data_IF_868114383990
#
_entry.id   IF_868114383990
#
_cell.length_a   1.000
_cell.length_b   1.000
_cell.length_c   1.000
_cell.angle_alpha   90.00
_cell.angle_beta   90.00
_cell.angle_gamma   90.00
#
_symmetry.space_group_name_H-M   'P 1'
#
loop_
_entity.id
_entity.type
_entity.pdbx_description
1 polymer ?
#
# COMPACT_ATOMS: atom_id res chain seq x y z
N UNK A 1 24.05 1.41 7.73
CA UNK A 1 23.17 1.03 7.83
C UNK A 1 22.34 0.71 8.03
N UNK A 2 22.75 1.02 7.76
CA UNK A 2 21.73 0.81 7.39
C UNK A 2 21.13 0.53 7.62
N UNK A 3 20.71 1.02 7.87
CA UNK A 3 19.89 0.75 7.72
C UNK A 3 19.19 0.49 8.02
N UNK A 4 19.20 0.10 8.35
CA UNK A 4 17.44 -0.93 8.59
C UNK A 4 16.80 -0.16 9.92
N UNK A 5 17.54 0.37 10.75
CA UNK A 5 16.81 0.63 11.95
C UNK A 5 16.23 2.11 11.88
N UNK A 6 16.89 3.13 11.10
CA UNK A 6 16.50 4.39 10.62
C UNK A 6 14.80 4.15 9.65
N UNK A 7 15.07 3.07 8.99
CA UNK A 7 14.13 3.03 8.35
C UNK A 7 12.75 3.07 9.36
N UNK A 8 12.50 2.08 10.86
CA UNK A 8 11.93 1.83 11.15
C UNK A 8 10.82 2.83 12.00
N UNK A 9 12.42 3.85 12.34
CA UNK A 9 11.89 4.97 12.93
C UNK A 9 11.31 5.93 12.01
N UNK A 10 11.77 6.39 10.63
CA UNK A 10 11.11 7.05 10.10
C UNK A 10 9.70 6.94 9.52
N UNK A 11 9.33 5.54 9.40
CA UNK A 11 8.26 5.04 8.80
C UNK A 11 7.14 5.50 9.51
N UNK A 12 7.18 4.97 11.10
CA UNK A 12 5.64 4.95 11.55
C UNK A 12 5.42 6.56 11.71
N UNK A 13 5.96 7.00 11.82
CA UNK A 13 5.82 8.92 12.57
C UNK A 13 5.08 9.33 11.31
N UNK A 14 6.00 10.02 10.04
CA UNK A 14 5.34 10.78 9.08
C UNK A 14 4.33 10.33 8.48
N UNK A 15 4.45 9.47 8.05
CA UNK A 15 3.54 8.65 6.49
C UNK A 15 1.71 9.01 7.43
N UNK A 16 2.09 8.60 8.57
CA UNK A 16 0.52 8.26 8.88
C UNK A 16 0.07 9.43 9.28
N UNK A 17 0.96 10.88 9.22
CA UNK A 17 -0.08 11.97 9.33
C UNK A 17 -0.20 12.17 7.84
N UNK A 18 0.75 12.24 7.05
CA UNK A 18 0.86 12.98 5.51
C UNK A 18 0.26 12.64 4.71
N UNK A 19 -0.27 11.42 5.14
CA UNK A 19 -0.72 10.33 3.52
C UNK A 19 -1.69 11.52 2.94
N UNK A 20 -1.85 11.54 1.56
CA UNK A 20 -1.82 12.61 0.68
C UNK A 20 -3.95 11.96 0.30
N UNK A 21 -3.73 10.79 0.26
CA UNK A 21 -5.20 10.39 0.11
C UNK A 21 -6.10 9.80 1.43
N UNK A 22 -5.34 10.24 2.50
CA UNK A 22 -5.94 9.60 3.53
C UNK A 22 -7.10 10.12 4.36
N UNK A 23 -7.89 10.82 4.17
CA UNK A 23 -8.73 11.72 4.24
C UNK A 23 -10.05 11.26 3.62
N UNK A 24 -9.83 10.36 2.21
CA UNK A 24 -10.56 9.72 1.72
C UNK A 24 -11.08 8.26 2.26
N UNK A 25 -9.83 7.98 2.62
CA UNK A 25 -10.08 6.65 3.41
C UNK A 25 -11.77 6.10 4.40
N UNK A 26 -11.61 7.29 5.32
CA UNK A 26 -13.09 6.50 6.14
C UNK A 26 -14.04 6.02 5.32
N UNK A 27 -14.40 6.68 4.08
CA UNK A 27 -15.43 6.27 3.27
C UNK A 27 -15.19 5.02 2.48
N UNK A 28 -14.29 4.95 2.60
CA UNK A 28 -13.90 3.59 1.87
C UNK A 28 -13.44 2.91 2.45
N UNK A 29 -13.15 2.99 4.09
CA UNK A 29 -12.83 1.90 5.07
C UNK A 29 -14.69 1.08 5.11
N UNK A 30 -15.31 2.29 5.79
CA UNK A 30 -16.81 1.86 5.83
C UNK A 30 -17.25 0.76 4.85
N UNK A 31 -17.01 1.04 3.67
CA UNK A 31 -17.89 0.56 2.35
C UNK A 31 -16.83 -0.79 2.04
N UNK A 32 -15.80 -1.17 2.87
CA UNK A 32 -15.37 -1.86 2.19
C UNK A 32 -15.84 -3.16 4.03
N UNK A 33 -15.29 -2.49 4.50
CA UNK A 33 -16.12 -3.35 6.16
C UNK A 33 -17.64 -3.52 5.86
N UNK A 34 -18.28 -2.98 5.12
CA UNK A 34 -19.49 -3.62 4.73
C UNK A 34 -19.72 -4.57 3.64
N UNK A 35 -18.87 -4.41 2.67
CA UNK A 35 -18.85 -5.62 1.89
C UNK A 35 -18.16 -6.75 2.24
N UNK A 36 -17.19 -7.10 3.77
CA UNK A 36 -16.98 -8.12 4.27
C UNK A 36 -15.21 -8.08 3.73
N UNK A 37 -14.66 -6.98 3.18
CA UNK A 37 -13.44 -7.33 3.09
C UNK A 37 -12.70 -7.04 4.51
N UNK A 38 -12.03 -8.15 4.01
CA UNK A 38 -10.90 -8.21 5.55
C UNK A 38 -9.37 -7.95 4.79
N UNK A 39 -8.83 -7.58 3.61
CA UNK A 39 -7.63 -7.15 3.34
C UNK A 39 -7.67 -7.65 2.23
N UNK A 40 -6.62 -5.73 1.75
CA UNK A 40 -6.37 -5.64 0.27
C UNK A 40 -5.11 -5.03 0.37
N UNK A 41 -4.52 -5.55 -1.19
CA UNK A 41 -3.24 -5.86 -1.46
C UNK A 41 -2.99 -5.22 -2.59
N UNK A 42 -2.13 -4.33 -2.71
CA UNK A 42 -1.67 -3.55 -4.05
C UNK A 42 -0.41 -4.22 -4.26
N UNK A 43 0.23 -4.35 -5.26
CA UNK A 43 0.96 -5.07 -5.92
C UNK A 43 2.05 -4.03 -7.09
N UNK A 44 3.08 -3.64 -7.13
CA UNK A 44 3.74 -3.02 -8.03
C UNK A 44 4.94 -3.76 -8.57
N UNK A 45 5.70 -3.10 -9.46
CA UNK A 45 7.30 -3.33 -9.90
C UNK A 45 7.77 -2.59 -11.36
N UNK A 46 9.14 -2.08 -10.97
CA UNK A 46 9.60 -0.99 -11.97
C UNK A 46 10.93 -1.27 -12.17
N UNK A 47 11.30 -1.12 -13.59
CA UNK A 47 12.63 -1.26 -13.89
C UNK A 47 12.98 -0.15 -15.61
N UNK A 48 14.00 0.64 -15.19
CA UNK A 48 13.92 1.34 -16.23
C UNK A 48 13.35 1.91 -16.79
N UNK A 49 12.17 3.06 -15.86
CA UNK A 49 11.60 3.68 -15.84
C UNK A 49 9.77 3.04 -16.66
N UNK A 50 10.13 1.31 -16.79
CA UNK A 50 8.64 0.67 -16.99
C UNK A 50 7.95 0.70 -16.00
N UNK A 51 6.37 0.90 -15.69
CA UNK A 51 6.01 0.50 -14.90
C UNK A 51 4.68 -0.39 -14.67
N UNK A 52 5.11 -0.83 -13.84
CA UNK A 52 4.00 -2.32 -13.53
C UNK A 52 3.21 -2.36 -12.32
N UNK A 53 1.88 -2.04 -12.20
CA UNK A 53 0.99 -2.05 -11.24
C UNK A 53 -0.19 -2.91 -11.46
N UNK A 54 -0.14 -4.16 -10.53
CA UNK A 54 -1.11 -4.76 -10.48
C UNK A 54 -2.86 -4.32 -10.04
N UNK A 55 -3.81 -4.84 -10.30
CA UNK A 55 -4.99 -4.29 -9.61
C UNK A 55 -5.26 -4.81 -8.85
N UNK A 56 -5.57 -3.96 -7.82
CA UNK A 56 -6.50 -4.18 -6.26
C UNK A 56 -6.61 -5.63 -6.42
N UNK A 57 -6.25 -5.93 -5.23
CA UNK A 57 -7.13 -7.27 -4.77
C UNK A 57 -7.54 -6.78 -3.34
N UNK A 58 -8.96 -7.63 -3.69
CA UNK A 58 -9.55 -7.50 -2.15
C UNK A 58 -10.36 -9.14 -1.75
N UNK A 59 -9.81 -9.31 -0.28
CA UNK A 59 -9.78 -10.60 0.30
C UNK A 59 -11.21 -10.32 1.10
N UNK A 60 -11.73 -12.05 1.67
CA UNK A 60 -12.65 -11.65 2.80
C UNK A 60 -12.27 -12.37 4.02
N UNK A 61 -13.03 -12.38 5.25
CA UNK A 61 -12.24 -12.69 6.30
C UNK A 61 -11.45 -14.30 6.12
N UNK A 62 -12.00 -15.19 5.21
CA UNK A 62 -11.63 -16.52 4.78
C UNK A 62 -10.45 -16.67 4.35
N UNK A 63 -9.93 -15.16 3.82
CA UNK A 63 -9.18 -15.26 2.54
C UNK A 63 -9.40 -15.75 0.99
N UNK A 64 -10.73 -15.52 1.16
CA UNK A 64 -10.61 -15.99 -0.27
C UNK A 64 -11.26 -14.33 -1.46
N UNK A 65 -10.48 -14.66 -2.34
CA UNK A 65 -11.23 -12.85 -3.20
C UNK A 65 -12.63 -12.69 -3.39
N UNK A 66 -12.71 -11.45 -2.90
CA UNK A 66 -14.16 -10.65 -2.84
C UNK A 66 -14.19 -9.49 -3.12
N UNK A 67 -13.75 -9.54 -4.65
CA UNK A 67 -13.80 -8.29 -4.99
C UNK A 67 -15.02 -7.52 -5.53
N UNK A 68 -15.87 -8.61 -5.70
CA UNK A 68 -17.49 -8.47 -6.61
C UNK A 68 -17.87 -7.67 -5.82
N UNK A 69 -18.36 -7.39 -4.60
CA UNK A 69 -19.06 -6.63 -3.50
C UNK A 69 -18.60 -5.13 -3.33
N UNK A 70 -17.38 -4.94 -4.22
CA UNK A 70 -16.90 -3.81 -4.18
C UNK A 70 -17.41 -2.98 -5.40
N UNK A 71 -17.74 -1.65 -4.68
CA UNK A 71 -17.67 -0.70 -6.21
C UNK A 71 -16.75 0.18 -6.98
N UNK A 72 -16.92 -0.03 -7.93
CA UNK A 72 -15.66 0.90 -9.25
C UNK A 72 -15.19 1.74 -8.32
N UNK A 73 -16.11 2.83 -8.09
CA UNK A 73 -16.03 4.02 -7.48
C UNK A 73 -14.89 4.13 -6.13
N UNK A 74 -15.37 2.86 -5.53
CA UNK A 74 -14.06 2.37 -3.89
C UNK A 74 -13.34 1.95 -4.25
N UNK A 75 -13.17 1.39 -5.30
CA UNK A 75 -11.87 0.37 -5.99
C UNK A 75 -10.92 1.60 -6.87
N UNK A 76 -11.34 1.95 -7.05
CA UNK A 76 -10.72 3.32 -8.02
C UNK A 76 -10.06 4.53 -6.60
N UNK A 77 -10.82 4.76 -5.85
CA UNK A 77 -10.21 5.32 -4.67
C UNK A 77 -9.39 4.88 -3.84
N UNK A 78 -9.55 3.60 -3.79
CA UNK A 78 -7.93 2.71 -3.50
C UNK A 78 -7.22 2.58 -3.85
N UNK A 79 -7.00 2.46 -4.93
CA UNK A 79 -5.62 2.66 -6.05
C UNK A 79 -5.08 3.70 -6.40
N UNK A 80 -6.15 4.77 -6.26
CA UNK A 80 -5.56 6.09 -6.12
C UNK A 80 -4.93 6.67 -4.81
N UNK A 81 -5.02 6.17 -3.79
CA UNK A 81 -4.65 5.96 -2.49
C UNK A 81 -3.12 5.47 -2.23
N UNK A 82 -3.25 4.15 -2.94
CA UNK A 82 -2.20 3.48 -3.12
C UNK A 82 -1.08 4.15 -3.91
N UNK A 83 -1.45 4.72 -4.88
CA UNK A 83 -0.20 4.90 -5.88
C UNK A 83 -0.13 6.43 -5.70
N UNK A 84 -0.59 7.07 -4.64
CA UNK A 84 -0.14 8.62 -3.86
C UNK A 84 0.96 7.97 -2.87
N UNK A 85 0.82 7.17 -2.37
CA UNK A 85 1.59 6.56 -1.11
C UNK A 85 2.89 6.18 -1.56
N UNK A 86 2.98 5.48 -2.73
CA UNK A 86 4.00 4.91 -3.20
C UNK A 86 4.87 6.26 -3.81
N UNK A 87 4.22 7.03 -4.81
CA UNK A 87 4.77 8.21 -5.52
C UNK A 87 5.30 9.38 -4.02
N UNK A 88 4.93 9.59 -2.87
CA UNK A 88 5.43 9.92 -2.22
C UNK A 88 6.82 9.06 -1.18
N UNK A 89 6.81 8.22 -1.04
CA UNK A 89 7.32 7.66 -0.50
C UNK A 89 8.54 7.22 -1.15
N UNK A 90 8.58 6.47 -2.33
CA UNK A 90 9.42 6.00 -3.30
C UNK A 90 9.38 6.73 -4.66
N UNK A 91 9.61 8.12 -4.90
CA UNK A 91 9.62 8.65 -6.23
C UNK A 91 10.27 7.95 -7.57
N UNK A 92 10.77 7.55 -7.18
CA UNK A 92 12.25 7.05 -8.26
C UNK A 92 12.05 5.24 -8.28
N UNK A 93 10.59 4.50 -7.53
CA UNK A 93 10.69 3.33 -7.32
C UNK A 93 10.82 2.73 -8.60
N UNK A 94 10.38 3.04 -10.23
CA UNK A 94 10.65 2.77 -11.28
C UNK A 94 11.71 3.06 -12.29
N UNK A 95 13.02 3.61 -11.59
CA UNK A 95 14.23 3.98 -12.07
C UNK A 95 15.07 2.90 -12.27
N UNK A 96 16.20 3.32 -13.09
CA UNK A 96 17.56 2.09 -12.75
C UNK A 96 17.15 0.86 -13.07
N UNK A 97 17.67 0.12 -12.08
CA UNK A 97 17.60 -1.69 -11.60
C UNK A 97 16.31 -1.52 -10.97
N UNK A 98 15.56 -0.15 -10.68
CA UNK A 98 13.97 -0.29 -10.20
C UNK A 98 14.23 -0.92 -9.07
N UNK A 99 12.65 -1.29 -8.26
CA UNK A 99 12.10 -2.26 -7.28
C UNK A 99 10.59 -2.97 -7.29
N UNK A 100 10.36 -3.36 -6.40
CA UNK A 100 8.74 -3.67 -6.22
C UNK A 100 8.39 -3.89 -5.15
N UNK A 101 7.33 -4.15 -4.53
CA UNK A 101 6.80 -3.87 -3.35
C UNK A 101 5.14 -4.42 -3.38
N UNK A 102 4.65 -3.82 -2.35
CA UNK A 102 3.24 -4.17 -1.99
C UNK A 102 2.86 -3.64 -0.60
N UNK A 103 1.52 -2.80 -1.14
CA UNK A 103 1.01 -2.49 0.22
C UNK A 103 -0.16 -3.70 0.96
N UNK A 104 -0.13 -3.60 1.91
CA UNK A 104 -1.31 -5.07 2.36
C UNK A 104 -1.75 -3.98 3.58
N UNK A 105 -3.52 -3.65 3.08
CA UNK A 105 -4.26 -3.41 4.18
C UNK A 105 -5.30 -4.06 5.12
N UNK A 106 -4.95 -4.06 5.95
CA UNK A 106 -6.06 -4.84 6.99
C UNK A 106 -7.11 -4.41 7.66
N UNK A 107 -8.16 -4.30 7.15
CA UNK A 107 -9.82 -3.40 7.03
C UNK A 107 -10.16 -3.13 8.47
N UNK A 108 -10.01 -4.71 8.73
CA UNK A 108 -10.37 -4.64 10.21
C UNK A 108 -10.08 -3.99 11.34
N UNK A 109 -8.57 -3.71 11.25
CA UNK A 109 -7.59 -2.75 12.08
C UNK A 109 -7.43 -1.68 11.79
N UNK A 110 -7.19 -1.25 10.41
CA UNK A 110 -7.23 -0.63 9.54
C UNK A 110 -5.64 -0.20 10.02
N UNK A 111 -4.67 -1.48 9.75
CA UNK A 111 -3.59 -1.56 9.76
C UNK A 111 -3.27 -1.39 8.13
N UNK A 112 -1.70 -0.59 7.84
CA UNK A 112 -1.56 -0.58 6.62
C UNK A 112 0.25 -1.15 6.54
N UNK A 113 0.42 -1.97 5.84
CA UNK A 113 1.79 -2.09 6.16
C UNK A 113 2.44 -2.39 4.05
N UNK A 114 3.32 -1.34 3.95
CA UNK A 114 4.39 -1.34 3.33
C UNK A 114 5.59 -2.13 2.87
N UNK A 115 5.65 -2.84 1.84
CA UNK A 115 6.82 -3.73 1.65
C UNK A 115 7.48 -3.27 0.32
N UNK A 116 8.82 -2.52 1.01
CA UNK A 116 9.35 -2.12 -0.49
C UNK A 116 10.79 -2.36 -0.84
N UNK A 117 11.43 -2.99 -2.21
CA UNK A 117 12.33 -3.96 -2.28
C UNK A 117 12.79 -3.11 -3.34
N UNK A 118 14.30 -3.18 -3.17
CA UNK A 118 15.00 -2.38 -4.68
C UNK A 118 15.80 -3.48 -4.79
N UNK A 119 15.96 -3.35 -6.49
CA UNK A 119 16.96 -4.91 -7.02
C UNK A 119 18.61 -4.53 -6.37
N UNK A 120 18.50 -2.98 -6.85
CA UNK A 120 20.23 -3.19 -6.87
C UNK A 120 20.50 -4.05 -5.18
N UNK A 121 20.14 -3.26 -4.26
CA UNK A 121 20.35 -3.29 -2.63
C UNK A 121 19.47 -4.52 -2.48
N UNK A 122 19.87 -5.59 -1.73
CA UNK A 122 19.46 -7.08 -1.22
C UNK A 122 19.62 -6.74 0.01
N UNK A 123 18.25 -5.52 0.39
CA UNK A 123 17.63 -5.00 1.59
C UNK A 123 16.27 -4.68 1.34
N UNK A 124 15.38 -4.51 2.48
CA UNK A 124 13.74 -4.29 1.88
C UNK A 124 13.75 -3.53 3.31
N UNK A 125 12.74 -2.50 2.73
CA UNK A 125 12.19 -1.84 3.67
C UNK A 125 11.12 -1.80 3.97
N UNK A 126 10.85 -1.69 5.00
CA UNK A 126 9.34 -2.09 5.23
C UNK A 126 8.63 -1.24 6.64
N UNK A 127 7.37 -0.33 6.24
CA UNK A 127 7.16 0.21 7.00
C UNK A 127 5.22 -0.04 7.45
N UNK A 128 5.12 -0.02 8.45
CA UNK A 128 3.35 -0.12 9.22
C UNK A 128 3.12 1.10 9.66
N UNK A 129 1.73 1.47 9.23
CA UNK A 129 1.29 2.62 9.58
C UNK A 129 -0.05 2.14 10.25
N UNK A 130 0.02 1.87 11.38
CA UNK A 130 -1.37 1.48 12.19
C UNK A 130 -2.52 2.70 12.25
N UNK A 131 -3.73 2.39 13.08
CA UNK A 131 -4.68 3.19 13.34
C UNK A 131 -4.37 4.38 13.53
N UNK A 132 -5.42 5.36 14.22
CA UNK A 132 -5.09 6.83 14.86
C UNK A 132 -6.11 6.79 15.84
#
# INVERSE_FOLDING_TARGET
>A
MIHADTLSQNTSRPASVDQPGRRCLPEALAKLRAAKIALVRFEYAGQSDYRRVKPVTFRDTSGRVAGWGVSRGTRQEVEVFFHEMLELRFPEWAMAEGSRGEFEWSVGTDELVHRHQWRVIAYEDVAVFGPR
#
